data_IF_752180840759
#
_entry.id   IF_752180840759
#
_cell.length_a   1.000
_cell.length_b   1.000
_cell.length_c   1.000
_cell.angle_alpha   90.00
_cell.angle_beta   90.00
_cell.angle_gamma   90.00
#
_symmetry.space_group_name_H-M   'P 1'
#
loop_
_entity.id
_entity.type
_entity.pdbx_description
1 polymer ?
#
# COMPACT_ATOMS: atom_id res chain seq x y z
N UNK A 1 -15.13 -1.12 2.91
CA UNK A 1 -14.85 -2.14 3.08
C UNK A 1 -13.05 -3.26 3.93
N UNK A 2 -12.33 -2.39 3.31
CA UNK A 2 -11.34 -2.95 3.82
C UNK A 2 -10.48 -3.33 5.41
N UNK A 3 -10.91 -2.23 5.89
CA UNK A 3 -10.44 -2.10 7.59
C UNK A 3 -11.77 -3.43 8.57
N UNK A 4 -12.93 -3.90 7.62
CA UNK A 4 -13.60 -4.73 7.92
C UNK A 4 -12.98 -6.17 8.01
N UNK A 5 -12.98 -6.39 7.34
CA UNK A 5 -11.60 -8.03 6.70
C UNK A 5 -9.96 -7.67 7.49
N UNK A 6 -9.60 -6.80 8.14
CA UNK A 6 -8.74 -7.27 8.81
C UNK A 6 -8.68 -7.54 10.22
N UNK A 7 -10.09 -6.91 10.63
CA UNK A 7 -10.08 -7.44 12.24
C UNK A 7 -10.78 -9.11 12.33
N UNK A 8 -11.00 -9.79 10.91
CA UNK A 8 -11.07 -11.15 11.10
C UNK A 8 -9.88 -12.01 11.11
N UNK A 9 -8.53 -10.81 10.98
CA UNK A 9 -7.18 -11.35 10.71
C UNK A 9 -6.51 -11.70 11.88
N UNK A 10 -6.06 -12.63 12.21
CA UNK A 10 -5.38 -12.90 13.69
C UNK A 10 -4.18 -12.20 14.43
N UNK A 11 -3.84 -11.27 13.19
CA UNK A 11 -2.98 -10.00 13.30
C UNK A 11 -3.58 -8.86 14.09
N UNK A 12 -4.65 -9.08 13.72
CA UNK A 12 -5.85 -7.41 14.00
C UNK A 12 -6.29 -7.81 14.96
N UNK A 13 -6.18 -9.39 15.66
CA UNK A 13 -7.67 -9.10 16.85
C UNK A 13 -7.52 -8.36 17.92
N UNK A 14 -6.04 -7.70 18.10
CA UNK A 14 -6.06 -6.92 19.53
C UNK A 14 -6.91 -5.29 18.81
N UNK A 15 -7.16 -4.37 19.77
CA UNK A 15 -7.28 -3.32 19.65
C UNK A 15 -5.96 -2.44 19.40
N UNK A 16 -5.14 -2.93 20.53
CA UNK A 16 -3.24 -2.32 20.09
C UNK A 16 -2.98 -2.08 18.63
N UNK A 17 -3.10 -3.63 18.34
CA UNK A 17 -2.94 -3.70 16.46
C UNK A 17 -3.32 -3.08 15.37
N UNK A 18 -4.65 -2.90 15.90
CA UNK A 18 -5.56 -2.10 14.77
C UNK A 18 -5.59 -0.41 14.95
N UNK A 19 -4.84 -0.41 16.12
CA UNK A 19 -5.22 1.34 16.53
C UNK A 19 -3.76 1.84 15.78
N UNK A 20 -2.44 0.49 16.56
CA UNK A 20 -1.02 0.94 15.43
C UNK A 20 -1.23 1.29 14.00
N UNK A 21 -2.33 0.06 13.44
CA UNK A 21 -2.15 0.38 11.70
C UNK A 21 -2.81 1.65 11.21
N UNK A 22 -4.20 2.28 12.14
CA UNK A 22 -4.70 3.18 11.75
C UNK A 22 -4.53 4.09 11.93
N UNK A 23 -3.46 4.46 13.10
CA UNK A 23 -2.20 5.78 13.71
C UNK A 23 -1.46 5.55 12.41
N UNK A 24 -0.71 4.97 12.13
CA UNK A 24 0.29 4.50 10.61
C UNK A 24 -0.64 5.23 9.67
N UNK A 25 -1.58 4.48 9.41
CA UNK A 25 -2.32 5.17 8.06
C UNK A 25 -2.34 7.30 8.18
N UNK A 26 -2.53 7.37 9.37
CA UNK A 26 -2.97 8.80 9.51
C UNK A 26 -2.07 9.97 9.72
N UNK A 27 -0.39 9.33 9.71
CA UNK A 27 0.56 10.07 9.56
C UNK A 27 0.60 10.51 8.37
N UNK A 28 0.99 11.70 7.87
CA UNK A 28 1.36 11.88 6.79
C UNK A 28 2.62 11.61 6.29
N UNK A 29 3.54 11.72 6.89
CA UNK A 29 5.40 11.66 6.90
C UNK A 29 5.26 9.75 6.79
N UNK A 30 4.82 9.12 7.71
CA UNK A 30 4.42 8.04 7.46
C UNK A 30 4.39 7.39 5.84
N UNK A 31 3.19 8.00 5.69
CA UNK A 31 2.67 7.84 4.23
C UNK A 31 3.41 8.60 3.20
N UNK A 32 4.03 9.19 3.55
CA UNK A 32 5.29 9.75 2.71
C UNK A 32 6.48 9.26 2.39
N UNK A 33 6.88 8.35 3.41
CA UNK A 33 7.73 7.42 3.13
C UNK A 33 7.41 6.14 2.70
N UNK A 34 6.03 5.58 2.98
CA UNK A 34 5.52 4.71 2.23
C UNK A 34 5.30 4.30 0.80
N UNK A 35 4.89 5.68 0.07
CA UNK A 35 5.07 6.20 -1.23
C UNK A 35 6.42 6.28 -1.83
N UNK A 36 7.25 6.72 -0.81
CA UNK A 36 9.08 7.18 -1.07
C UNK A 36 9.29 5.30 -1.89
N UNK A 37 8.54 4.27 -1.19
CA UNK A 37 8.97 2.99 -1.73
C UNK A 37 8.77 2.76 -3.11
N UNK A 38 8.08 3.02 -3.51
CA UNK A 38 7.53 3.21 -4.75
C UNK A 38 8.59 3.82 -6.18
N UNK A 39 9.22 2.89 -6.67
CA UNK A 39 10.62 3.92 -7.28
C UNK A 39 10.01 4.06 -8.97
N UNK A 40 9.66 2.63 -9.55
CA UNK A 40 9.17 2.57 -10.62
C UNK A 40 7.44 2.24 -11.20
N UNK A 41 7.32 1.63 -12.03
CA UNK A 41 5.51 1.52 -12.24
C UNK A 41 5.80 -0.20 -12.19
N UNK A 42 6.91 -0.89 -11.94
CA UNK A 42 7.05 -2.41 -11.04
C UNK A 42 6.55 -2.48 -9.65
N UNK A 43 6.11 -3.61 -9.24
CA UNK A 43 5.53 -3.79 -7.82
C UNK A 43 6.83 -3.60 -7.08
N UNK A 44 7.02 -3.07 -6.32
CA UNK A 44 8.15 -3.85 -4.90
C UNK A 44 7.29 -3.84 -3.43
N UNK A 45 8.08 -4.64 -3.26
CA UNK A 45 7.51 -5.65 -1.85
C UNK A 45 8.46 -5.28 -1.06
N UNK A 46 8.09 -4.76 0.68
CA UNK A 46 8.63 -4.89 1.78
C UNK A 46 7.93 -5.38 3.45
N UNK A 47 8.96 -6.63 3.35
CA UNK A 47 7.75 -7.78 4.53
C UNK A 47 8.34 -7.00 5.55
N UNK A 48 7.58 -6.84 6.81
CA UNK A 48 7.74 -6.89 7.76
C UNK A 48 8.43 -5.78 8.43
N UNK A 49 9.97 -5.77 8.96
CA UNK A 49 10.67 -5.43 9.81
C UNK A 49 11.81 -4.04 8.23
N UNK A 50 11.74 -4.92 6.89
CA UNK A 50 11.98 -4.37 5.26
C UNK A 50 11.45 -3.04 5.48
N UNK A 51 10.83 -2.71 6.19
CA UNK A 51 10.00 -1.40 5.21
C UNK A 51 10.85 -0.48 6.31
N UNK A 52 11.99 -0.52 7.60
CA UNK A 52 12.74 -0.14 8.13
C UNK A 52 11.86 0.89 9.07
N UNK A 53 10.43 0.81 8.78
CA UNK A 53 9.04 1.43 9.36
C UNK A 53 8.75 1.02 10.60
N UNK A 54 8.86 1.57 12.21
CA UNK A 54 8.59 0.58 13.26
C UNK A 54 7.44 0.30 13.38
N UNK A 55 6.45 1.22 12.80
CA UNK A 55 4.66 1.14 12.71
C UNK A 55 4.38 0.12 11.76
N UNK A 56 4.93 -0.30 11.07
CA UNK A 56 4.84 -1.28 9.69
C UNK A 56 5.60 -2.48 10.43
N UNK A 57 6.42 -2.86 11.05
CA UNK A 57 7.09 -3.90 11.55
C UNK A 57 6.38 -5.21 11.53
N UNK A 58 5.19 -5.26 11.79
CA UNK A 58 4.12 -6.36 11.50
C UNK A 58 3.69 -6.64 9.92
N UNK A 59 3.80 -5.79 9.51
CA UNK A 59 2.89 -5.63 7.73
C UNK A 59 3.95 -5.83 6.83
N UNK A 60 3.59 -6.04 5.61
CA UNK A 60 3.55 -5.93 4.10
C UNK A 60 3.44 -4.66 3.59
N UNK A 61 3.97 -4.71 2.37
CA UNK A 61 3.68 -3.07 2.00
C UNK A 61 4.21 -3.49 0.58
N UNK A 62 3.31 -3.65 -0.79
CA UNK A 62 3.08 -3.82 -1.75
C UNK A 62 3.14 -1.95 -2.24
N UNK A 63 3.82 -1.55 -3.31
CA UNK A 63 4.00 -0.40 -3.43
C UNK A 63 4.68 -0.04 -5.49
N UNK A 64 3.67 0.82 -6.12
CA UNK A 64 4.34 0.80 -7.61
C UNK A 64 4.01 2.05 -7.78
N UNK A 65 4.84 3.12 -8.84
CA UNK A 65 4.56 4.15 -9.30
C UNK A 65 3.00 4.25 -10.33
N UNK A 66 2.39 5.17 -9.75
CA UNK A 66 1.79 5.54 -11.36
C UNK A 66 1.95 6.54 -12.07
N UNK A 67 1.95 6.62 -13.73
CA UNK A 67 1.96 7.82 -14.56
C UNK A 67 0.79 8.58 -15.22
N UNK A 68 0.81 9.57 -15.10
CA UNK A 68 -0.06 10.65 -15.52
C UNK A 68 0.73 11.24 -17.22
N UNK A 69 0.05 10.85 -18.63
CA UNK A 69 0.28 11.20 -19.57
C UNK A 69 1.98 11.19 -19.71
N UNK A 70 2.52 9.93 -18.99
CA UNK A 70 3.68 9.73 -19.59
C UNK A 70 5.01 10.29 -17.86
N UNK A 71 4.30 10.89 -16.95
CA UNK A 71 4.94 12.13 -15.76
C UNK A 71 4.51 11.22 -14.76
N UNK A 72 5.34 10.95 -13.82
CA UNK A 72 5.22 9.67 -12.43
C UNK A 72 4.45 10.92 -11.53
N UNK A 73 2.88 10.48 -11.45
CA UNK A 73 2.16 11.40 -10.56
C UNK A 73 2.08 10.76 -9.13
N UNK A 74 2.12 9.48 -8.85
CA UNK A 74 2.56 9.44 -7.52
C UNK A 74 2.78 7.97 -7.25
N UNK A 75 2.51 7.56 -6.20
CA UNK A 75 2.65 5.92 -5.68
C UNK A 75 1.33 5.54 -5.18
N UNK A 76 0.87 4.06 -5.68
CA UNK A 76 0.10 3.31 -4.93
C UNK A 76 0.65 2.31 -3.68
N UNK A 77 0.26 2.08 -3.06
CA UNK A 77 0.75 1.05 -1.82
C UNK A 77 -0.61 -0.20 -1.52
N UNK A 78 -0.53 -1.19 -0.59
CA UNK A 78 -1.33 -2.08 -0.59
C UNK A 78 -0.41 -2.19 0.68
N UNK A 79 -1.20 -2.37 2.26
CA UNK A 79 -0.87 -2.96 3.28
C UNK A 79 -1.40 -4.05 3.72
N UNK A 80 -0.55 -4.95 4.34
CA UNK A 80 -1.58 -5.96 4.59
C UNK A 80 -0.52 -6.69 5.96
N UNK A 81 -1.24 -7.83 6.69
CA UNK A 81 -0.61 -8.44 7.20
C UNK A 81 0.90 -9.21 6.54
N UNK A 82 1.82 -9.55 7.42
CA UNK A 82 3.20 -10.57 6.93
C UNK A 82 2.80 -11.77 5.76
N UNK A 83 1.65 -12.26 6.07
CA UNK A 83 0.64 -13.20 5.74
C UNK A 83 0.07 -13.50 5.14
N UNK A 84 0.03 -12.66 4.07
CA UNK A 84 -0.93 -12.19 3.01
C UNK A 84 -0.98 -12.99 1.89
N UNK A 85 -1.02 -13.02 0.81
CA UNK A 85 -1.55 -13.67 -0.88
C UNK A 85 -1.21 -12.95 -1.59
N UNK A 86 0.38 -13.07 -1.86
CA UNK A 86 1.18 -11.56 -2.32
C UNK A 86 0.82 -12.04 -3.90
N UNK A 87 0.53 -12.95 -4.72
CA UNK A 87 0.39 -13.15 -6.03
C UNK A 87 -1.15 -12.09 -6.47
N UNK A 88 -2.49 -12.38 -5.24
CA UNK A 88 -3.65 -11.71 -5.59
C UNK A 88 -3.29 -10.41 -5.19
N UNK A 89 -2.96 -9.91 -3.91
CA UNK A 89 -2.29 -8.30 -3.51
C UNK A 89 -1.32 -7.78 -5.10
N UNK A 90 -0.64 -7.95 -5.44
CA UNK A 90 0.23 -7.90 -6.86
C UNK A 90 -0.95 -7.30 -7.73
N UNK A 91 -1.37 -8.67 -8.09
CA UNK A 91 -2.95 -8.76 -9.53
C UNK A 91 -3.67 -7.59 -9.42
N UNK A 92 -4.11 -7.20 -8.15
CA UNK A 92 -4.96 -6.28 -7.20
C UNK A 92 -4.42 -4.44 -7.59
N UNK A 93 -3.35 -4.39 -7.23
CA UNK A 93 -2.01 -3.23 -6.97
C UNK A 93 -2.19 -2.97 -8.31
N UNK A 94 -1.86 -3.95 -9.43
CA UNK A 94 -1.57 -3.51 -11.11
C UNK A 94 -3.05 -2.91 -11.68
N UNK A 95 -3.96 -4.14 -11.36
CA UNK A 95 -5.06 -3.85 -11.96
C UNK A 95 -5.74 -2.31 -11.44
N UNK A 96 -5.54 -2.13 -10.06
CA UNK A 96 -5.76 -0.46 -10.29
C UNK A 96 -5.05 0.75 -10.26
N UNK A 97 -3.12 0.16 -10.43
CA UNK A 97 -3.02 1.23 -11.15
C UNK A 97 -3.14 0.88 -12.71
N UNK A 98 -3.52 0.59 -13.42
CA UNK A 98 -4.03 0.18 -15.01
C UNK A 98 -4.64 1.26 -14.83
N UNK A 99 -6.52 0.89 -14.00
CA UNK A 99 -7.39 1.72 -13.84
C UNK A 99 -7.49 2.96 -13.58
N UNK A 100 -6.33 3.32 -12.51
CA UNK A 100 -6.52 4.56 -12.41
C UNK A 100 -5.53 5.88 -13.49
N UNK A 101 -4.47 5.06 -13.80
CA UNK A 101 -3.74 5.65 -15.05
C UNK A 101 -4.71 6.20 -16.20
N UNK A 102 -5.49 5.07 -16.44
CA UNK A 102 -6.81 5.07 -17.71
C UNK A 102 -7.80 6.35 -16.97
N UNK A 103 -7.94 6.61 -16.18
CA UNK A 103 -8.94 7.26 -15.50
C UNK A 103 -8.59 8.50 -16.10
N UNK A 104 -7.67 8.96 -14.91
CA UNK A 104 -6.87 9.82 -14.84
C UNK A 104 -6.22 10.90 -16.27
N UNK A 105 -5.99 9.95 -17.09
CA UNK A 105 -5.36 10.01 -18.46
C UNK A 105 -6.54 10.37 -19.29
N UNK A 106 -8.02 10.23 -19.17
CA UNK A 106 -8.64 10.54 -19.50
C UNK A 106 -9.33 12.09 -19.06
N UNK A 107 -9.62 12.42 -18.15
CA UNK A 107 -9.95 13.66 -17.15
C UNK A 107 -9.18 14.33 -17.51
N UNK A 108 -7.77 14.17 -17.84
CA UNK A 108 -6.36 15.49 -17.72
C UNK A 108 -6.19 15.51 -19.29
N UNK A 109 -7.05 15.14 -20.04
CA UNK A 109 -6.81 15.54 -21.25
C UNK A 109 -7.25 16.93 -22.09
#
# INVERSE_FOLDING_TARGET
DGIGRLLRLPEFQTVDALENLISALDDPGLMEQVTGFARSEEPSIRIGSESAIPALAKNSVICCRYSVSGVPAGGISVIGPTRMDYSHALAALELVREQLETMLNSILK
#
